data_IF_224172234794
#
_entry.id   IF_224172234794
#
_cell.length_a   1.000
_cell.length_b   1.000
_cell.length_c   1.000
_cell.angle_alpha   90.00
_cell.angle_beta   90.00
_cell.angle_gamma   90.00
#
_symmetry.space_group_name_H-M   'P 1'
#
loop_
_entity.id
_entity.type
_entity.pdbx_description
1 polymer ?
#
# COMPACT_ATOMS: atom_id res chain seq x y z
N UNK A 1 21.32 -0.03 12.93
CA UNK A 1 20.47 0.22 13.02
C UNK A 1 18.95 0.30 12.23
N UNK A 2 18.03 -0.58 12.45
CA UNK A 2 17.03 -0.86 11.68
C UNK A 2 16.03 0.42 11.20
N UNK A 3 15.40 0.79 10.04
CA UNK A 3 14.97 1.67 9.60
C UNK A 3 13.59 1.46 8.72
N UNK A 4 12.01 1.39 9.52
CA UNK A 4 11.34 0.86 8.39
C UNK A 4 10.32 2.01 8.27
N UNK A 5 10.32 2.11 6.88
CA UNK A 5 9.38 2.63 5.45
C UNK A 5 8.03 2.36 5.43
N UNK A 6 6.86 2.64 5.95
CA UNK A 6 5.58 1.78 5.05
C UNK A 6 4.56 2.88 4.44
N UNK A 7 4.54 2.11 3.21
CA UNK A 7 4.27 2.98 2.18
C UNK A 7 2.78 2.62 1.37
N UNK A 8 1.80 3.55 1.36
CA UNK A 8 0.95 2.68 1.20
C UNK A 8 -0.62 4.07 1.33
N UNK A 9 -1.30 3.59 1.46
CA UNK A 9 -2.62 4.16 1.28
C UNK A 9 -3.74 4.12 2.56
N UNK A 10 -4.90 4.02 2.80
CA UNK A 10 -5.14 4.66 3.84
C UNK A 10 -5.27 3.21 4.97
N UNK A 11 -5.24 2.26 4.17
CA UNK A 11 -4.97 1.04 5.25
C UNK A 11 -3.56 1.44 6.24
N UNK A 12 -2.57 2.05 5.51
CA UNK A 12 -1.36 1.81 6.27
C UNK A 12 -1.65 3.37 7.21
N UNK A 13 -2.28 4.56 7.16
CA UNK A 13 -3.00 5.46 7.31
C UNK A 13 -3.27 4.95 8.41
N UNK A 14 -3.89 4.23 8.44
CA UNK A 14 -5.29 4.06 9.60
C UNK A 14 -6.72 4.94 9.55
N UNK A 15 -6.80 4.93 8.42
CA UNK A 15 -7.94 5.88 8.07
C UNK A 15 -9.42 4.69 9.23
N UNK A 16 -10.43 5.76 9.26
CA UNK A 16 -11.33 5.63 10.50
C UNK A 16 -11.26 4.76 11.76
N UNK A 17 -10.20 4.49 12.21
CA UNK A 17 -9.58 4.03 13.11
C UNK A 17 -9.00 5.61 14.03
N UNK A 18 -8.68 5.25 15.58
CA UNK A 18 -8.16 6.26 16.39
C UNK A 18 -6.61 5.76 16.11
N UNK A 19 -5.65 7.08 16.28
CA UNK A 19 -4.27 6.34 16.52
C UNK A 19 -3.64 5.19 16.78
N UNK A 20 -3.94 5.32 18.03
CA UNK A 20 -3.71 4.21 18.81
C UNK A 20 -4.24 2.64 18.43
N UNK A 21 -5.35 2.53 17.63
CA UNK A 21 -5.87 1.68 17.27
C UNK A 21 -5.35 1.04 15.59
N UNK A 22 -4.40 1.82 15.06
CA UNK A 22 -3.76 1.12 13.74
C UNK A 22 -2.82 0.44 14.37
N UNK A 23 -2.81 -0.48 13.21
CA UNK A 23 -1.96 -1.71 13.11
C UNK A 23 -0.74 -1.21 12.96
N UNK A 24 -0.55 -0.54 12.41
CA UNK A 24 0.97 -0.09 12.25
C UNK A 24 1.62 1.05 13.48
N UNK A 25 0.67 1.96 14.03
CA UNK A 25 0.89 2.44 15.36
C UNK A 25 1.34 1.12 16.45
N UNK A 26 0.56 0.16 16.52
CA UNK A 26 0.79 -0.96 17.33
C UNK A 26 1.44 -1.78 17.23
N UNK A 27 2.11 -1.92 16.07
CA UNK A 27 3.43 -2.74 15.77
C UNK A 27 4.71 -2.56 15.72
N UNK A 28 4.44 -0.99 15.68
CA UNK A 28 6.00 0.26 16.00
C UNK A 28 5.89 -0.39 17.53
N UNK A 29 4.74 0.32 18.27
CA UNK A 29 5.01 0.36 19.99
C UNK A 29 5.72 -1.23 19.97
N UNK A 30 4.43 -2.13 19.76
CA UNK A 30 4.58 -3.46 20.69
C UNK A 30 6.20 -4.21 20.23
N UNK A 31 6.80 -3.77 18.68
CA UNK A 31 8.47 -4.14 18.71
C UNK A 31 9.43 -3.32 18.82
N UNK A 32 9.10 -2.18 19.26
CA UNK A 32 10.03 -0.94 19.61
C UNK A 32 10.99 -0.64 17.87
N UNK A 33 9.99 -0.27 16.91
CA UNK A 33 10.43 -0.43 15.73
C UNK A 33 10.85 1.34 15.59
N UNK A 34 12.21 1.89 14.90
CA UNK A 34 12.13 2.88 14.15
C UNK A 34 11.61 2.68 12.87
N UNK A 35 9.95 3.53 12.80
CA UNK A 35 9.51 3.08 11.91
C UNK A 35 8.60 4.39 11.61
N UNK A 36 8.77 5.04 10.08
CA UNK A 36 7.99 5.94 9.57
C UNK A 36 6.77 5.59 9.07
N UNK A 37 5.44 5.65 9.09
CA UNK A 37 4.51 5.63 8.45
C UNK A 37 3.95 6.33 6.81
N UNK A 38 4.04 6.17 6.24
CA UNK A 38 4.08 6.65 5.18
C UNK A 38 2.52 6.47 3.93
N UNK A 39 1.91 6.24 4.99
CA UNK A 39 -0.21 6.38 4.29
C UNK A 39 -0.45 7.16 3.80
N UNK A 40 -1.09 7.54 2.91
CA UNK A 40 -2.21 9.19 2.79
C UNK A 40 -3.27 8.45 2.46
N UNK A 41 -4.47 8.67 2.90
CA UNK A 41 -5.83 8.38 2.38
C UNK A 41 -6.04 8.93 0.95
N UNK A 42 -6.51 7.51 0.12
CA UNK A 42 -7.09 8.13 -1.41
C UNK A 42 -5.56 7.12 -2.16
N UNK A 43 -4.73 6.89 -1.70
CA UNK A 43 -3.00 6.99 -2.62
C UNK A 43 -3.36 5.94 -3.39
N UNK A 44 -2.76 6.54 -4.67
CA UNK A 44 -3.20 5.00 -5.68
C UNK A 44 -1.51 4.74 -6.08
N UNK A 45 -0.66 3.70 -6.11
CA UNK A 45 0.31 3.31 -7.00
C UNK A 45 0.91 4.32 -7.73
N UNK A 46 0.50 5.26 -8.57
CA UNK A 46 1.26 6.38 -9.07
C UNK A 46 1.52 7.62 -8.27
N UNK A 47 0.36 7.83 -6.88
CA UNK A 47 0.79 8.87 -6.36
C UNK A 47 1.68 7.99 -5.09
N UNK A 48 1.70 7.13 -5.23
CA UNK A 48 2.79 6.65 -4.25
C UNK A 48 4.40 6.49 -5.28
N UNK A 49 4.32 6.47 -6.48
CA UNK A 49 5.51 6.52 -7.50
C UNK A 49 5.86 7.92 -7.24
N UNK A 50 5.05 8.88 -7.75
CA UNK A 50 5.11 10.17 -7.46
C UNK A 50 5.95 10.88 -5.90
N UNK A 51 5.83 10.04 -5.09
CA UNK A 51 6.17 10.15 -3.77
C UNK A 51 7.58 9.64 -2.92
N UNK A 52 7.25 8.94 -3.81
CA UNK A 52 8.91 7.71 -3.30
C UNK A 52 10.15 8.50 -3.31
N UNK A 53 10.86 9.46 -3.76
CA UNK A 53 11.67 9.78 -3.55
C UNK A 53 12.09 10.43 -1.99
N UNK A 54 11.09 11.38 -1.95
CA UNK A 54 10.87 12.38 -0.91
C UNK A 54 10.19 11.45 0.64
N UNK A 55 8.98 10.80 0.21
CA UNK A 55 8.54 9.56 1.77
C UNK A 55 9.25 8.43 1.96
N UNK A 56 10.39 7.81 1.11
CA UNK A 56 11.01 6.61 0.95
C UNK A 56 12.84 6.91 0.93
N UNK A 57 13.26 7.12 0.34
CA UNK A 57 14.29 7.42 -0.54
C UNK A 57 15.08 8.15 -0.04
N UNK A 58 14.43 9.64 0.39
CA UNK A 58 15.13 10.52 1.02
C UNK A 58 15.56 10.24 2.97
N UNK A 59 14.32 8.95 3.15
CA UNK A 59 15.05 8.62 4.62
C UNK A 59 16.13 7.73 5.20
N UNK A 60 16.72 6.86 3.85
CA UNK A 60 17.56 5.94 4.22
C UNK A 60 17.45 5.01 4.81
N UNK A 61 15.38 3.99 4.26
CA UNK A 61 15.41 2.90 5.25
C UNK A 61 16.40 2.02 4.89
N UNK A 62 16.29 0.94 6.11
CA UNK A 62 17.05 -0.62 5.49
C UNK A 62 16.04 -1.58 5.27
N UNK A 63 14.65 -1.28 5.26
CA UNK A 63 13.75 -1.85 5.05
C UNK A 63 12.21 -1.02 4.60
N UNK A 64 11.87 -1.51 3.58
CA UNK A 64 10.36 -0.85 3.38
C UNK A 64 9.89 -1.98 2.86
N UNK A 65 8.26 -1.70 3.41
CA UNK A 65 6.90 -2.19 3.39
C UNK A 65 5.84 -1.59 2.29
N UNK A 66 5.60 -1.88 1.56
CA UNK A 66 4.47 -1.61 0.25
C UNK A 66 3.35 -2.43 0.44
N UNK A 67 2.16 -1.80 0.40
CA UNK A 67 1.01 -2.11 0.22
C UNK A 67 -0.20 -1.11 -0.17
N UNK A 68 -0.78 -1.44 -1.50
CA UNK A 68 -1.46 -0.43 -2.52
C UNK A 68 -2.00 -1.01 -3.70
N UNK A 69 -2.96 -0.72 -3.98
CA UNK A 69 -3.68 -0.88 -5.40
C UNK A 69 -5.14 -0.88 -5.25
N UNK A 70 -5.57 -1.10 -4.30
CA UNK A 70 -6.93 -0.84 -4.18
C UNK A 70 -7.62 0.60 -4.31
N UNK A 71 -6.70 1.31 -4.25
CA UNK A 71 -7.61 3.05 -4.92
C UNK A 71 -7.03 2.71 -6.52
N UNK A 72 -6.12 2.29 -7.04
CA UNK A 72 -6.17 2.18 -8.38
C UNK A 72 -7.31 1.05 -8.89
N UNK A 73 -7.47 0.36 -8.50
CA UNK A 73 -8.38 -0.74 -8.78
C UNK A 73 -10.23 0.14 -8.41
N UNK A 74 -10.24 1.12 -7.69
CA UNK A 74 -11.88 1.69 -7.41
C UNK A 74 -11.48 3.10 -8.10
N UNK A 75 -10.56 3.24 -8.80
CA UNK A 75 -10.46 4.46 -10.08
C UNK A 75 -10.26 3.78 -11.45
N UNK A 76 -10.97 2.25 -11.40
CA UNK A 76 -11.18 1.27 -12.83
C UNK A 76 -9.94 1.26 -13.33
N UNK A 77 -8.63 1.11 -13.05
CA UNK A 77 -7.60 1.17 -13.44
C UNK A 77 -7.00 -0.12 -13.27
N UNK A 78 -6.39 -1.01 -13.89
CA UNK A 78 -5.78 -2.05 -14.79
C UNK A 78 -5.21 -2.58 -13.95
N UNK A 79 -4.86 -3.79 -13.68
CA UNK A 79 -3.95 -4.45 -12.74
C UNK A 79 -2.48 -4.62 -13.27
N UNK A 80 -2.09 -4.32 -14.10
CA UNK A 80 -0.85 -4.28 -14.93
C UNK A 80 -0.34 -3.15 -14.77
N UNK A 81 -0.99 -1.87 -14.95
CA UNK A 81 -0.75 -0.36 -14.15
C UNK A 81 0.04 -0.55 -13.44
N UNK A 82 -1.22 -0.77 -11.87
CA UNK A 82 -0.66 -1.20 -10.06
C UNK A 82 0.74 -2.01 -10.82
N UNK A 83 0.89 -2.73 -11.19
CA UNK A 83 2.04 -4.04 -11.31
C UNK A 83 3.51 -3.22 -11.74
N UNK A 84 3.36 -2.53 -12.80
CA UNK A 84 4.14 -1.77 -13.35
C UNK A 84 4.69 -0.59 -12.41
N UNK A 85 3.99 -0.05 -11.91
CA UNK A 85 4.04 1.03 -10.70
C UNK A 85 4.95 0.87 -9.55
N UNK A 86 4.64 -0.52 -9.13
CA UNK A 86 5.09 -1.34 -7.85
C UNK A 86 6.64 -2.10 -8.38
N UNK A 87 6.47 -2.34 -9.26
CA UNK A 87 7.80 -2.94 -10.16
C UNK A 87 9.30 -1.42 -10.11
N UNK A 88 8.67 0.02 -10.54
CA UNK A 88 9.60 0.75 -10.78
C UNK A 88 9.67 0.86 -9.29
N UNK A 89 8.94 0.72 -8.04
CA UNK A 89 9.58 1.52 -6.93
C UNK A 89 10.34 0.02 -6.51
N UNK A 90 9.99 -1.40 -6.42
CA UNK A 90 11.08 -2.20 -6.26
C UNK A 90 12.47 -1.68 -6.93
N UNK A 91 12.51 -1.81 -8.07
CA UNK A 91 13.98 -1.56 -8.84
C UNK A 91 14.86 -0.49 -8.29
N UNK A 92 14.10 0.34 -7.77
CA UNK A 92 14.39 1.69 -6.65
C UNK A 92 15.70 1.46 -5.18
N UNK A 93 14.36 0.50 -4.85
CA UNK A 93 14.74 -0.26 -3.75
C UNK A 93 16.16 -1.27 -3.71
N UNK A 94 16.00 -2.13 -4.62
CA UNK A 94 17.07 -3.02 -5.07
C UNK A 94 18.17 -2.27 -5.45
N UNK A 95 18.38 -1.24 -5.94
CA UNK A 95 19.41 -0.18 -6.57
C UNK A 95 20.47 -0.06 -4.89
N UNK A 96 19.77 0.52 -4.21
CA UNK A 96 19.81 0.77 -2.48
C UNK A 96 19.77 0.15 -1.69
N UNK A 97 19.76 -1.12 -1.96
CA UNK A 97 20.12 -2.84 -1.41
C UNK A 97 19.18 -2.24 -0.18
N UNK A 98 18.31 -2.16 -0.16
CA UNK A 98 17.15 -1.72 0.78
C UNK A 98 15.84 -3.03 0.55
N UNK A 99 15.82 -3.58 1.91
CA UNK A 99 14.86 -5.01 1.96
C UNK A 99 13.25 -4.33 1.66
N UNK A 100 12.95 -5.39 0.85
CA UNK A 100 11.46 -4.70 0.69
C UNK A 100 10.50 -6.03 1.29
N UNK A 101 9.13 -5.80 1.48
CA UNK A 101 8.33 -6.38 1.99
C UNK A 101 6.98 -5.97 1.15
N UNK A 102 6.32 -6.85 0.70
CA UNK A 102 4.84 -6.76 -0.29
C UNK A 102 3.94 -6.89 0.25
N UNK A 103 2.81 -5.85 1.10
CA UNK A 103 1.42 -6.79 1.48
C UNK A 103 0.45 -6.64 0.59
N UNK A 104 -0.36 -7.86 0.59
CA UNK A 104 -1.36 -7.92 -0.23
C UNK A 104 -2.50 -7.20 0.29
N UNK A 105 -2.93 -6.26 -0.38
CA UNK A 105 -4.56 -5.68 -0.13
C UNK A 105 -5.33 -6.59 0.16
N UNK A 106 -6.45 -6.11 1.32
CA UNK A 106 -7.03 -6.84 1.66
C UNK A 106 -8.38 -7.12 0.47
N UNK A 107 -9.53 -8.18 0.93
CA UNK A 107 -10.79 -7.99 0.27
C UNK A 107 -11.07 -7.01 0.25
N UNK A 108 -12.43 -6.67 -0.21
CA UNK A 108 -13.57 -5.67 -0.12
C UNK A 108 -14.91 -6.66 -0.50
N UNK A 109 -15.60 -6.06 0.07
CA UNK A 109 -17.22 -6.49 0.48
C UNK A 109 -18.04 -5.45 -0.30
N UNK A 110 -18.59 -5.29 -1.75
CA UNK A 110 -19.18 -4.49 -2.22
C UNK A 110 -20.30 -3.94 -1.74
N UNK A 111 -21.25 -5.08 -1.69
CA UNK A 111 -22.48 -4.37 -0.71
C UNK A 111 -22.42 -3.97 0.55
N UNK A 112 -21.38 -4.13 1.57
CA UNK A 112 -20.77 -3.31 2.27
C UNK A 112 -20.70 -1.90 1.73
N UNK A 113 -19.59 -1.57 1.07
CA UNK A 113 -18.83 -0.38 0.59
C UNK A 113 -20.33 0.04 0.01
N UNK A 114 -20.75 -0.44 -0.82
CA UNK A 114 -22.15 0.52 -1.37
C UNK A 114 -22.97 1.18 -0.39
N UNK A 115 -23.47 0.33 0.92
CA UNK A 115 -23.95 1.02 2.26
C UNK A 115 -22.98 2.30 3.09
N UNK A 116 -21.74 1.33 2.96
CA UNK A 116 -21.22 2.87 3.73
C UNK A 116 -20.64 3.83 3.26
N UNK A 117 -20.41 3.79 2.10
CA UNK A 117 -20.03 5.17 0.89
C UNK A 117 -20.63 5.10 0.13
N UNK A 118 -20.18 6.13 -0.81
CA UNK A 118 -20.97 6.36 -1.96
C UNK A 118 -20.95 5.04 -2.73
N UNK A 119 -22.32 5.18 -2.90
CA UNK A 119 -22.15 3.66 -3.90
C UNK A 119 -21.71 3.98 -5.92
N UNK A 120 -20.75 3.06 -5.53
CA UNK A 120 -20.10 2.80 -7.07
C UNK A 120 -19.93 1.59 -7.87
N UNK A 121 -19.82 1.35 -9.06
CA UNK A 121 -19.88 0.38 -10.08
C UNK A 121 -18.40 -0.38 -9.74
N UNK A 122 -17.63 0.33 -9.11
CA UNK A 122 -15.96 0.14 -9.06
C UNK A 122 -16.03 -0.74 -8.04
N UNK A 123 -16.66 -1.26 -7.61
CA UNK A 123 -16.47 -1.63 -5.81
C UNK A 123 -16.55 -3.11 -6.60
N UNK A 124 -17.29 -3.93 -7.51
CA UNK A 124 -17.68 -4.80 -7.86
C UNK A 124 -16.10 -5.05 -8.76
N UNK A 125 -15.22 -4.42 -9.75
CA UNK A 125 -14.33 -4.06 -10.43
C UNK A 125 -13.40 -4.35 -9.37
N UNK A 126 -13.17 -3.81 -8.65
CA UNK A 126 -12.27 -4.07 -7.31
C UNK A 126 -12.07 -5.17 -6.87
N UNK A 127 -13.31 -5.72 -6.30
CA UNK A 127 -13.71 -7.49 -5.77
C UNK A 127 -13.01 -8.40 -6.44
N UNK A 128 -13.49 -8.16 -7.90
CA UNK A 128 -12.86 -9.37 -9.46
C UNK A 128 -11.78 -9.25 -9.54
N UNK A 129 -10.92 -7.89 -9.15
CA UNK A 129 -9.39 -8.00 -9.79
C UNK A 129 -8.49 -7.38 -8.48
N UNK A 130 -8.96 -7.86 -7.38
CA UNK A 130 -7.89 -8.02 -6.15
C UNK A 130 -7.25 -9.27 -6.00
N UNK A 131 -7.82 -10.41 -6.06
CA UNK A 131 -6.88 -11.50 -6.10
C UNK A 131 -6.41 -11.83 -7.29
N UNK A 132 -6.86 -11.47 -8.77
CA UNK A 132 -5.40 -10.91 -9.86
C UNK A 132 -4.31 -10.26 -9.65
N UNK A 133 -4.91 -9.33 -8.84
CA UNK A 133 -3.61 -8.45 -8.70
C UNK A 133 -2.64 -9.22 -7.25
N UNK A 134 -3.24 -9.49 -6.11
CA UNK A 134 -2.44 -10.51 -5.60
C UNK A 134 -1.81 -11.47 -6.38
N UNK A 135 -2.34 -12.31 -7.33
CA UNK A 135 -1.35 -13.55 -8.15
C UNK A 135 0.01 -12.74 -8.70
N UNK A 136 -0.36 -11.44 -9.23
CA UNK A 136 0.58 -10.59 -9.80
C UNK A 136 1.93 -10.24 -9.00
N UNK A 137 1.31 -10.01 -8.20
CA UNK A 137 2.15 -9.38 -6.70
C UNK A 137 2.76 -10.39 -6.93
N UNK A 138 3.15 -11.62 -6.11
CA UNK A 138 3.48 -12.86 -5.94
C UNK A 138 4.30 -13.16 -6.79
N UNK A 139 4.56 -12.77 -8.09
CA UNK A 139 4.97 -13.01 -9.41
C UNK A 139 6.40 -12.32 -9.24
N UNK A 140 6.16 -10.87 -8.58
CA UNK A 140 7.42 -9.94 -8.64
C UNK A 140 8.49 -10.39 -7.66
N UNK A 141 7.90 -11.27 -6.39
CA UNK A 141 8.89 -11.92 -5.53
C UNK A 141 9.33 -13.47 -5.62
#
# INVERSE_FOLDING_TARGET
>A
MRKYVFLGDSLIYGYGVSPKDNWVYKLKNTLNLNLYNKGINGSTTTDMLIRFEEDVLSLNPTDVFIMGGTNDLLSNRSVQSIINNIELMIKDLLKENINIIIGFPPNIIPSIANRLFMPSTTYDYCEKNLPLLRKEMLSLC
#
